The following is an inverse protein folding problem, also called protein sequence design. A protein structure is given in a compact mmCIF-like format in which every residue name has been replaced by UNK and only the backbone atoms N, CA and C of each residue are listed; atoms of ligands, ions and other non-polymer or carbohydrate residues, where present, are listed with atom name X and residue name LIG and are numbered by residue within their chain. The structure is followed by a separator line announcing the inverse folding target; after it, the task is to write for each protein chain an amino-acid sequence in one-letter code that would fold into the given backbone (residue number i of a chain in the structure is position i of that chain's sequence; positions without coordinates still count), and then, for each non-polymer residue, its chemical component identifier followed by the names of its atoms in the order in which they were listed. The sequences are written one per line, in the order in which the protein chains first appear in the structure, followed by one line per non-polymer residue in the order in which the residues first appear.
data_IF_644633863000
#
_entry.id   IF_644633863000
#
_cell.length_a   1.000
_cell.length_b   1.000
_cell.length_c   1.000
_cell.angle_alpha   90.00
_cell.angle_beta   90.00
_cell.angle_gamma   90.00
#
_symmetry.space_group_name_H-M   'P 1'
#
loop_
_entity.id
_entity.type
_entity.pdbx_description
1 polymer ?
#
# COMPACT_ATOMS: atom_id res chain seq x y z
N UNK A 1 -13.00 -10.75 -68.31
CA UNK A 1 -11.83 -9.49 -68.09
C UNK A 1 -12.29 -8.74 -67.01
N UNK A 2 -11.87 -9.21 -65.70
CA UNK A 2 -12.26 -8.48 -63.83
C UNK A 2 -11.89 -6.93 -64.40
N UNK A 3 -12.97 -6.34 -63.46
CA UNK A 3 -13.03 -5.18 -63.59
C UNK A 3 -11.74 -4.49 -62.71
N UNK A 4 -10.91 -3.72 -63.30
CA UNK A 4 -9.95 -3.02 -62.29
C UNK A 4 -10.06 -2.54 -61.03
N UNK A 5 -11.77 -2.23 -60.81
CA UNK A 5 -12.30 -2.02 -59.78
C UNK A 5 -12.63 -3.18 -58.88
N UNK A 6 -12.38 -3.88 -59.14
CA UNK A 6 -12.68 -5.49 -58.43
C UNK A 6 -11.46 -6.11 -57.56
N UNK A 7 -10.33 -5.79 -58.11
CA UNK A 7 -8.76 -6.31 -58.12
C UNK A 7 -7.88 -5.23 -57.49
N UNK A 8 -8.82 -4.61 -57.28
CA UNK A 8 -8.56 -3.27 -56.10
C UNK A 8 -9.12 -3.12 -54.59
N UNK A 9 -10.45 -3.38 -54.82
CA UNK A 9 -11.09 -3.79 -53.78
C UNK A 9 -10.42 -5.58 -53.04
N UNK A 10 -10.47 -6.14 -53.37
CA UNK A 10 -9.58 -7.49 -53.07
C UNK A 10 -8.35 -7.19 -52.28
N UNK A 11 -7.39 -6.39 -53.03
CA UNK A 11 -5.90 -5.99 -52.80
C UNK A 11 -6.41 -4.85 -51.29
N UNK A 12 -7.19 -4.12 -51.01
CA UNK A 12 -7.77 -3.27 -50.08
C UNK A 12 -8.23 -3.81 -48.83
N UNK A 13 -8.82 -5.10 -49.28
CA UNK A 13 -9.22 -5.84 -48.35
C UNK A 13 -8.18 -6.67 -47.76
N UNK A 14 -7.10 -7.11 -48.91
CA UNK A 14 -6.24 -7.94 -47.58
C UNK A 14 -5.10 -6.74 -46.62
N UNK A 15 -4.54 -5.88 -47.66
CA UNK A 15 -3.57 -4.68 -46.72
C UNK A 15 -4.56 -4.25 -46.00
N UNK A 16 -6.07 -3.68 -45.19
CA UNK A 16 -6.94 -3.26 -44.26
C UNK A 16 -6.80 -4.38 -42.98
N UNK A 17 -7.22 -5.82 -43.55
CA UNK A 17 -6.81 -6.91 -42.81
C UNK A 17 -5.73 -6.85 -41.93
N UNK A 18 -4.62 -7.08 -43.22
CA UNK A 18 -3.14 -6.63 -42.31
C UNK A 18 -2.91 -5.90 -41.50
N UNK A 19 -3.27 -4.44 -41.81
CA UNK A 19 -3.13 -3.40 -40.88
C UNK A 19 -3.65 -3.53 -39.76
N UNK A 20 -5.06 -4.04 -39.61
CA UNK A 20 -6.00 -4.74 -38.07
C UNK A 20 -5.30 -5.32 -37.84
N UNK A 21 -4.86 -6.84 -38.30
CA UNK A 21 -4.33 -7.44 -37.42
C UNK A 21 -2.71 -7.14 -36.59
N UNK A 22 -2.19 -6.30 -37.38
CA UNK A 22 -0.57 -5.60 -36.85
C UNK A 22 -1.03 -4.28 -35.71
N UNK A 23 -2.47 -3.58 -35.65
CA UNK A 23 -2.96 -2.78 -34.70
C UNK A 23 -3.40 -3.59 -33.54
N UNK A 24 -4.10 -4.71 -33.85
CA UNK A 24 -4.46 -5.33 -32.84
C UNK A 24 -3.45 -5.93 -31.78
N UNK A 25 -2.08 -6.87 -32.75
CA UNK A 25 -1.22 -7.24 -32.37
C UNK A 25 -0.33 -6.59 -31.19
N UNK A 26 -0.10 -4.94 -32.44
CA UNK A 26 0.35 -3.59 -31.45
C UNK A 26 -0.16 -3.21 -30.02
N UNK A 27 -1.59 -3.26 -29.79
CA UNK A 27 -2.42 -3.29 -28.78
C UNK A 27 -1.85 -4.43 -27.84
N UNK A 28 -2.31 -5.89 -27.35
CA UNK A 28 -1.74 -6.70 -27.25
C UNK A 28 -0.18 -6.78 -26.66
N UNK A 29 0.45 -6.15 -27.20
CA UNK A 29 1.90 -6.32 -26.96
C UNK A 29 1.61 -4.88 -26.04
N UNK A 30 1.16 -3.73 -26.03
CA UNK A 30 1.62 -2.84 -25.04
C UNK A 30 0.48 -2.97 -23.87
N UNK A 31 -0.50 -4.07 -24.25
CA UNK A 31 -1.29 -4.19 -22.79
C UNK A 31 -0.05 -5.41 -21.81
N UNK A 32 0.33 -6.01 -22.59
CA UNK A 32 1.54 -7.30 -22.02
C UNK A 32 2.53 -6.86 -21.34
N UNK A 33 2.62 -5.37 -21.98
CA UNK A 33 4.04 -4.33 -21.23
C UNK A 33 3.63 -3.93 -20.30
N UNK A 34 2.25 -3.23 -19.95
CA UNK A 34 1.66 -2.48 -18.85
C UNK A 34 1.21 -3.73 -17.57
N UNK A 35 1.15 -4.86 -18.17
CA UNK A 35 0.89 -5.69 -17.03
C UNK A 35 2.38 -6.44 -16.27
N UNK A 36 3.11 -6.40 -17.16
CA UNK A 36 4.30 -6.72 -16.74
C UNK A 36 4.80 -5.87 -15.94
N UNK A 37 4.80 -4.56 -16.30
CA UNK A 37 5.30 -3.10 -15.29
C UNK A 37 4.41 -3.10 -14.43
N UNK A 38 3.37 -3.25 -14.30
CA UNK A 38 2.06 -3.53 -13.34
C UNK A 38 2.50 -4.61 -11.76
N UNK A 39 2.61 -5.73 -12.78
CA UNK A 39 3.19 -7.29 -11.90
C UNK A 39 4.44 -6.75 -11.01
N UNK A 40 5.58 -6.42 -11.58
CA UNK A 40 6.85 -6.45 -11.49
C UNK A 40 6.53 -4.79 -10.08
N UNK A 41 5.51 -3.64 -10.24
CA UNK A 41 6.12 -3.18 -9.25
C UNK A 41 4.96 -3.09 -8.15
N UNK A 42 4.21 -4.44 -8.27
CA UNK A 42 3.42 -5.19 -7.11
C UNK A 42 4.36 -6.19 -6.55
N UNK A 43 4.90 -6.90 -6.75
CA UNK A 43 5.85 -7.83 -6.65
C UNK A 43 6.70 -7.75 -5.12
N UNK A 44 7.35 -6.70 -4.91
CA UNK A 44 7.73 -6.07 -3.64
C UNK A 44 6.87 -6.03 -2.66
N UNK A 45 5.80 -5.54 -2.24
CA UNK A 45 4.90 -5.27 -1.84
C UNK A 45 4.11 -6.57 -1.21
N UNK A 46 3.43 -7.46 -1.91
CA UNK A 46 3.11 -8.83 -2.23
C UNK A 46 4.15 -9.89 -1.19
N UNK A 47 5.60 -9.77 -1.79
CA UNK A 47 6.73 -10.39 -1.00
C UNK A 47 7.29 -9.94 0.11
N UNK A 48 7.04 -8.77 0.67
CA UNK A 48 7.17 -8.34 2.24
C UNK A 48 5.80 -8.72 2.68
N UNK A 49 4.63 -8.49 2.47
CA UNK A 49 3.29 -9.08 2.79
C UNK A 49 3.59 -10.75 3.59
N UNK A 50 3.72 -11.84 2.25
CA UNK A 50 3.87 -12.85 3.09
C UNK A 50 5.14 -13.22 3.63
N UNK A 51 6.27 -12.45 3.51
CA UNK A 51 7.59 -12.79 4.82
C UNK A 51 7.13 -11.96 5.89
N UNK A 52 6.51 -10.99 6.27
CA UNK A 52 5.65 -10.32 7.06
C UNK A 52 5.01 -11.35 8.05
N UNK A 53 3.94 -12.12 7.43
CA UNK A 53 3.06 -12.90 7.82
C UNK A 53 3.82 -14.58 8.28
N UNK A 54 4.77 -14.71 7.91
CA UNK A 54 5.69 -15.62 8.01
C UNK A 54 5.87 -15.68 9.27
N UNK A 55 6.86 -14.11 9.17
CA UNK A 55 7.21 -14.03 10.61
C UNK A 55 6.39 -14.21 11.76
N UNK A 56 5.50 -13.56 11.44
CA UNK A 56 4.31 -13.28 12.32
C UNK A 56 3.48 -14.33 13.16
N UNK A 57 3.84 -15.43 12.08
CA UNK A 57 2.92 -16.79 12.32
C UNK A 57 4.27 -17.66 13.32
N UNK A 58 5.39 -17.32 13.31
CA UNK A 58 6.30 -18.03 13.68
C UNK A 58 6.67 -17.36 15.26
N UNK A 59 6.60 -16.09 15.22
CA UNK A 59 6.97 -15.42 16.77
C UNK A 59 5.93 -15.04 17.31
N UNK A 60 5.15 -14.55 16.80
CA UNK A 60 3.58 -13.99 17.50
C UNK A 60 2.53 -14.94 16.89
N UNK A 61 2.94 -16.13 16.92
CA UNK A 61 1.29 -17.13 16.96
C UNK A 61 0.17 -16.98 16.21
N UNK A 62 0.44 -15.90 15.03
CA UNK A 62 -0.75 -15.15 14.14
C UNK A 62 -1.35 -16.29 13.46
N UNK A 63 -2.28 -16.62 13.38
CA UNK A 63 -3.35 -17.51 12.90
C UNK A 63 -4.60 -16.34 11.68
N UNK A 64 -4.70 -15.63 12.27
CA UNK A 64 -5.76 -14.68 11.13
C UNK A 64 -5.18 -13.32 10.13
N UNK A 65 -4.13 -13.34 9.60
CA UNK A 65 -3.62 -12.32 9.10
C UNK A 65 -5.20 -11.10 8.25
N UNK A 66 -4.89 -10.24 8.63
CA UNK A 66 -5.97 -8.94 8.18
C UNK A 66 -5.03 -8.13 7.27
N UNK A 67 -4.53 -6.55 8.02
CA UNK A 67 -4.61 -5.59 7.58
C UNK A 67 -2.55 -5.38 7.50
N UNK A 68 -2.02 -5.34 6.09
CA UNK A 68 -0.77 -5.06 6.18
C UNK A 68 -0.46 -3.60 5.78
N UNK A 69 0.05 -2.79 6.87
CA UNK A 69 0.49 -1.50 7.18
C UNK A 69 2.37 -1.39 6.46
N UNK A 70 2.61 -0.36 5.52
CA UNK A 70 3.82 0.46 5.68
C UNK A 70 3.93 1.60 6.21
N UNK A 71 5.54 1.66 7.27
CA UNK A 71 5.43 2.46 7.19
C UNK A 71 6.99 2.79 7.35
N UNK A 72 7.46 3.73 6.48
CA UNK A 72 8.48 4.16 5.69
C UNK A 72 9.11 5.85 6.53
N UNK A 73 10.22 5.37 7.16
CA UNK A 73 10.54 7.18 7.45
C UNK A 73 12.10 7.10 7.49
N UNK A 74 12.88 7.20 8.60
CA UNK A 74 14.12 6.54 8.64
C UNK A 74 14.44 5.37 8.76
N UNK A 75 13.23 4.48 9.03
CA UNK A 75 13.62 3.25 8.95
C UNK A 75 12.33 2.88 8.61
N UNK A 76 12.48 1.70 7.83
CA UNK A 76 11.03 0.83 7.19
C UNK A 76 10.58 -0.24 8.19
N UNK A 77 8.93 -0.15 8.63
CA UNK A 77 8.50 -1.27 9.30
C UNK A 77 7.33 -1.79 8.79
N UNK A 78 7.19 -2.92 8.40
CA UNK A 78 6.48 -3.70 8.19
C UNK A 78 5.34 -3.98 9.39
N UNK A 79 3.91 -3.71 9.21
CA UNK A 79 2.84 -4.45 9.82
C UNK A 79 2.02 -4.89 9.68
N UNK A 80 1.62 -6.01 10.15
CA UNK A 80 0.33 -6.98 9.99
C UNK A 80 -0.45 -6.78 11.16
N UNK A 81 -1.59 -6.89 10.96
CA UNK A 81 -2.85 -6.78 12.13
C UNK A 81 -3.41 -8.24 12.13
N UNK A 82 -4.28 -9.10 12.96
CA UNK A 82 -4.99 -9.72 12.77
C UNK A 82 -4.76 -10.44 14.10
N UNK A 83 -5.28 -11.89 14.41
CA UNK A 83 -5.84 -12.32 15.32
C UNK A 83 -4.42 -13.71 15.60
N UNK A 84 -4.23 -13.86 16.96
CA UNK A 84 -3.41 -15.14 17.48
C UNK A 84 -3.99 -16.10 17.62
N UNK A 85 -3.58 -17.14 17.90
CA UNK A 85 -4.06 -18.52 18.42
C UNK A 85 -5.13 -18.35 19.66
N UNK A 86 -5.00 -17.25 20.53
CA UNK A 86 -6.00 -17.01 21.81
C UNK A 86 -6.73 -16.76 21.38
N UNK A 87 -7.11 -15.72 19.76
CA UNK A 87 -8.09 -15.07 19.10
C UNK A 87 -7.92 -13.75 19.63
N UNK A 88 -6.91 -13.26 20.26
CA UNK A 88 -6.23 -11.87 20.69
C UNK A 88 -6.13 -11.52 19.50
N UNK A 89 -6.60 -10.18 19.20
CA UNK A 89 -6.24 -8.44 17.97
C UNK A 89 -4.97 -8.52 18.62
N UNK A 90 -3.95 -8.09 17.66
CA UNK A 90 -2.21 -8.16 17.60
C UNK A 90 -1.84 -7.37 16.31
N UNK A 91 -0.98 -6.53 17.05
CA UNK A 91 -0.11 -5.70 15.76
C UNK A 91 1.00 -6.85 15.84
N UNK A 92 2.01 -7.25 14.54
CA UNK A 92 3.05 -7.25 14.26
C UNK A 92 3.93 -6.39 13.39
N UNK A 93 4.93 -5.73 14.22
CA UNK A 93 5.82 -5.08 13.63
C UNK A 93 6.88 -5.87 12.76
N UNK A 94 7.40 -5.78 11.83
CA UNK A 94 8.99 -6.57 11.21
C UNK A 94 9.49 -4.91 10.47
N UNK A 95 10.99 -5.05 11.19
CA UNK A 95 11.38 -3.63 10.65
C UNK A 95 11.82 -4.66 9.26
N UNK A 96 12.00 -4.01 8.00
CA UNK A 96 13.00 -4.27 6.88
C UNK A 96 14.33 -4.62 7.03
N UNK A 97 15.32 -4.55 7.58
CA UNK A 97 16.42 -4.44 7.85
C UNK A 97 16.68 -5.03 9.58
N UNK A 98 16.60 -5.63 9.61
CA UNK A 98 17.12 -6.25 10.96
C UNK A 98 17.00 -5.59 12.43
N UNK A 99 17.09 -6.69 13.27
CA UNK A 99 16.69 -6.13 14.28
C UNK A 99 15.12 -6.73 14.97
N UNK A 100 14.51 -5.88 15.92
CA UNK A 100 13.64 -6.47 17.09
C UNK A 100 12.15 -6.37 16.38
N UNK A 101 11.43 -7.44 16.22
CA UNK A 101 9.99 -7.52 15.53
C UNK A 101 8.92 -7.45 17.42
N UNK A 102 8.38 -6.61 17.16
CA UNK A 102 7.20 -6.08 18.17
C UNK A 102 5.71 -6.79 18.42
N UNK A 103 5.61 -6.92 19.07
CA UNK A 103 4.09 -8.28 19.25
C UNK A 103 3.50 -7.28 20.40
N UNK A 104 1.89 -5.82 19.66
CA UNK A 104 1.54 -5.19 20.51
C UNK A 104 0.19 -6.23 20.50
N UNK A 105 -0.67 -6.15 21.86
CA UNK A 105 -1.92 -5.94 21.93
C UNK A 105 -2.89 -4.93 21.61
N UNK A 106 -3.85 -5.00 20.54
CA UNK A 106 -4.77 -3.54 19.83
C UNK A 106 -5.03 -3.17 20.80
N UNK A 107 -5.65 -3.84 22.05
CA UNK A 107 -6.45 -3.28 23.38
C UNK A 107 -5.35 -2.52 24.33
N UNK A 108 -4.21 -2.40 23.86
CA UNK A 108 -3.10 -2.05 24.94
C UNK A 108 -2.86 -0.51 23.94
N UNK A 109 -3.53 -0.13 23.64
CA UNK A 109 -3.66 1.14 22.93
C UNK A 109 -4.59 2.00 22.08
N UNK A 110 -4.47 3.47 21.91
CA UNK A 110 -5.67 3.46 20.94
C UNK A 110 -5.54 3.12 19.37
N UNK A 111 -7.08 2.73 18.91
CA UNK A 111 -6.75 2.34 17.36
C UNK A 111 -6.51 3.39 16.26
N UNK A 112 -6.46 3.10 15.21
CA UNK A 112 -6.50 3.81 13.84
C UNK A 112 -7.64 4.59 13.64
N UNK A 113 -8.69 4.51 13.84
CA UNK A 113 -9.80 5.13 13.80
C UNK A 113 -9.77 6.84 15.02
N UNK A 114 -9.23 6.29 16.30
CA UNK A 114 -9.12 7.37 16.94
C UNK A 114 -7.79 7.87 16.73
N UNK A 115 -7.25 7.47 15.98
CA UNK A 115 -5.77 8.08 15.54
C UNK A 115 -6.73 8.96 14.56
N UNK A 116 -7.26 8.77 13.31
CA UNK A 116 -7.80 9.90 12.65
C UNK A 116 -8.80 10.49 13.08
N UNK A 117 -9.53 10.47 13.94
CA UNK A 117 -10.59 11.42 14.63
C UNK A 117 -9.68 12.79 15.30
N UNK A 118 -8.74 12.14 16.03
CA UNK A 118 -8.41 13.42 16.59
C UNK A 118 -6.96 13.82 15.41
N UNK A 119 -6.24 13.21 14.87
CA UNK A 119 -5.69 14.53 13.84
C UNK A 119 -6.82 15.42 13.19
N UNK A 120 -8.55 14.82 12.49
CA UNK A 120 -9.32 15.63 11.66
C UNK A 120 -9.92 16.72 13.03
N UNK A 121 -10.10 16.46 14.24
CA UNK A 121 -10.80 17.44 15.09
C UNK A 121 -9.47 18.40 15.35
N UNK A 122 -7.91 17.98 15.77
CA UNK A 122 -6.81 19.11 15.95
C UNK A 122 -6.27 20.11 14.60
N UNK A 123 -6.63 19.03 13.33
CA UNK A 123 -6.29 19.87 12.22
C UNK A 123 -6.79 20.59 11.09
N UNK A 124 -8.10 19.81 11.07
CA UNK A 124 -9.13 20.34 10.34
C UNK A 124 -8.40 20.01 8.67
N UNK A 125 -7.74 18.68 8.59
CA UNK A 125 -7.42 18.35 7.01
C UNK A 125 -7.89 18.30 6.06
N UNK A 126 -7.89 19.21 4.43
CA UNK A 126 -8.56 18.73 3.45
C UNK A 126 -8.99 17.17 3.58
N UNK A 127 -7.76 16.17 3.71
CA UNK A 127 -8.26 15.16 3.65
C UNK A 127 -7.11 14.09 4.22
N UNK A 128 -7.13 13.11 4.64
CA UNK A 128 -6.60 12.04 5.17
C UNK A 128 -6.23 11.12 4.38
N UNK A 129 -4.95 11.17 4.24
CA UNK A 129 -4.39 9.70 3.40
C UNK A 129 -3.91 8.25 3.51
N UNK A 130 -2.83 8.39 4.93
CA UNK A 130 -2.81 7.24 5.31
C UNK A 130 -3.08 7.07 7.02
N UNK A 131 -3.61 5.94 7.85
CA UNK A 131 -3.19 5.75 8.97
C UNK A 131 -2.31 4.73 8.88
N UNK A 132 -1.38 4.82 9.25
CA UNK A 132 -0.66 2.94 9.96
C UNK A 132 0.41 3.36 11.18
N UNK A 133 0.44 2.02 12.02
CA UNK A 133 1.11 1.64 12.60
C UNK A 133 3.17 1.94 12.21
N UNK A 134 3.44 2.54 13.51
CA UNK A 134 5.03 2.90 12.67
C UNK A 134 5.91 2.83 14.19
N UNK A 135 7.32 2.91 13.81
CA UNK A 135 8.04 2.99 15.24
C UNK A 135 8.84 4.45 15.02
N UNK A 136 8.77 5.00 15.94
CA UNK A 136 9.60 6.67 15.83
C UNK A 136 10.28 6.65 17.12
N UNK A 137 11.86 7.25 17.21
CA UNK A 137 12.60 7.45 18.67
C UNK A 137 12.51 6.30 19.50
N UNK A 138 12.42 4.93 18.43
CA UNK A 138 11.72 3.44 19.81
C UNK A 138 10.19 3.61 20.42
N UNK A 139 9.60 4.45 19.95
CA UNK A 139 8.08 4.64 20.65
C UNK A 139 7.37 4.27 19.36
N UNK A 140 6.40 3.08 19.96
CA UNK A 140 5.61 2.48 18.91
C UNK A 140 4.18 3.97 18.82
N UNK A 141 4.33 4.38 17.12
CA UNK A 141 3.09 5.23 17.28
C UNK A 141 2.29 4.85 15.99
N UNK A 142 1.00 5.91 15.53
CA UNK A 142 0.42 6.18 14.41
C UNK A 142 0.57 7.21 14.11
N UNK A 143 1.21 6.51 12.86
CA UNK A 143 1.08 8.08 11.73
C UNK A 143 0.32 7.81 11.02
N UNK A 144 -0.35 9.46 11.03
CA UNK A 144 -1.77 9.74 10.23
C UNK A 144 -0.98 11.11 9.31
N UNK A 145 -1.33 10.56 7.72
CA UNK A 145 -0.47 11.71 6.78
C UNK A 145 -1.73 11.87 6.20
N UNK A 146 -1.73 13.34 5.85
CA UNK A 146 -2.82 14.41 5.76
C UNK A 146 -2.79 15.14 4.38
N UNK A 147 -3.23 15.94 4.05
CA UNK A 147 -3.15 17.15 3.25
C UNK A 147 -3.52 18.40 3.94
N UNK A 148 -3.05 19.45 4.48
CA UNK A 148 -4.12 20.84 4.84
C UNK A 148 -4.82 21.01 3.57
N UNK A 149 -5.35 22.68 4.53
CA UNK A 149 -6.09 23.14 3.60
C UNK A 149 -5.06 24.01 2.36
N UNK A 150 -4.06 24.08 2.56
CA UNK A 150 -2.81 24.55 2.08
C UNK A 150 -2.56 23.64 0.52
N UNK A 151 -3.21 22.26 0.44
CA UNK A 151 -2.53 21.00 -0.11
C UNK A 151 -1.25 20.70 0.29
N UNK A 152 -0.49 20.85 1.44
CA UNK A 152 0.52 20.98 1.51
C UNK A 152 0.29 19.11 2.48
N UNK A 153 1.34 18.92 2.17
CA UNK A 153 1.46 17.54 2.96
C UNK A 153 2.09 17.56 4.90
N UNK A 154 1.56 16.56 5.18
CA UNK A 154 1.54 16.98 6.56
C UNK A 154 1.45 15.66 7.59
N UNK A 155 2.15 15.40 8.66
CA UNK A 155 1.96 14.09 9.36
C UNK A 155 1.64 14.19 10.94
N UNK A 156 1.30 13.67 11.65
CA UNK A 156 1.28 13.60 12.89
C UNK A 156 1.31 12.00 13.29
N UNK A 157 2.61 12.32 14.18
CA UNK A 157 2.99 10.70 15.05
C UNK A 157 2.35 11.01 16.20
N UNK A 158 1.43 9.98 16.41
CA UNK A 158 0.56 10.20 18.22
C UNK A 158 0.88 8.61 18.57
N UNK A 159 1.50 8.64 19.62
CA UNK A 159 1.81 7.62 20.70
C UNK A 159 0.85 6.25 21.02
N UNK A 160 0.89 5.37 20.06
CA UNK A 160 -0.25 4.20 20.53
C UNK A 160 -0.31 3.79 21.97
N UNK A 161 -0.03 4.35 23.10
CA UNK A 161 -0.66 3.44 23.90
C UNK A 161 -1.17 4.81 24.48
N UNK A 162 -0.52 5.75 24.75
CA UNK A 162 -0.95 7.10 25.40
C UNK A 162 -1.83 7.92 24.31
N UNK A 163 -2.04 8.20 23.25
CA UNK A 163 -2.49 8.81 22.76
C UNK A 163 -2.15 10.32 22.47
N UNK A 164 -1.07 10.64 23.37
CA UNK A 164 -0.17 12.11 23.12
C UNK A 164 0.54 12.06 21.73
N UNK A 165 0.38 13.24 21.14
CA UNK A 165 1.30 13.38 19.43
C UNK A 165 2.38 13.65 20.42
N UNK A 166 3.42 13.17 19.38
CA UNK A 166 4.82 12.79 19.83
C UNK A 166 5.29 13.58 19.15
N UNK A 167 5.11 14.04 18.01
CA UNK A 167 5.64 15.18 17.19
C UNK A 167 5.07 15.17 15.57
N UNK A 168 4.66 16.32 15.31
CA UNK A 168 3.93 16.86 13.78
C UNK A 168 5.24 17.49 12.91
N UNK A 169 4.83 17.18 12.01
CA UNK A 169 5.74 17.44 10.82
C UNK A 169 4.45 18.30 9.73
N UNK A 170 4.80 19.53 9.44
CA UNK A 170 3.91 20.52 8.57
C UNK A 170 4.47 20.93 7.19
N UNK A 171 3.77 21.02 6.19
CA UNK A 171 4.63 22.15 4.90
C UNK A 171 5.46 21.50 4.06
N UNK A 172 5.51 20.05 3.77
CA UNK A 172 6.02 19.39 3.50
C UNK A 172 5.51 19.63 1.51
#
# INVERSE_FOLDING_TARGET
MQSRREVQREQSRGSSMRTIRNLLIAILLILLIVWSVFAVSNQPRNSARRQTISLAEKYAHLQSPDQFYIYNRENTYYTISGKNQQKQPILVMVPQHGGKIRVLKQSSGITAARARAMTKANRNPREILKVAPGVFNDKTVWEVTYRNQKGNLCYDLINFKTGQYVQNINNL
#
